data_IF_842822848047
#
_entry.id   IF_842822848047
#
_cell.length_a   1.000
_cell.length_b   1.000
_cell.length_c   1.000
_cell.angle_alpha   90.00
_cell.angle_beta   90.00
_cell.angle_gamma   90.00
#
_symmetry.space_group_name_H-M   'P 1'
#
loop_
_entity.id
_entity.type
_entity.pdbx_description
1 polymer ?
#
# COMPACT_ATOMS: atom_id res chain seq x y z
N UNK A 1 20.84 -38.54 23.79
CA UNK A 1 20.92 -37.16 23.62
C UNK A 1 20.77 -36.14 22.36
N UNK A 2 22.10 -37.07 21.52
CA UNK A 2 21.90 -36.48 20.41
C UNK A 2 20.84 -36.16 18.99
N UNK A 3 20.10 -37.39 19.27
CA UNK A 3 19.35 -37.15 17.92
C UNK A 3 17.83 -35.80 18.41
N UNK A 4 17.82 -35.44 19.93
CA UNK A 4 16.64 -34.59 20.26
C UNK A 4 16.77 -33.21 19.74
N UNK A 5 18.55 -32.78 20.16
CA UNK A 5 19.44 -32.15 19.50
C UNK A 5 19.29 -31.27 18.25
N UNK A 6 19.64 -32.74 17.29
CA UNK A 6 19.31 -32.66 15.78
C UNK A 6 17.87 -32.43 15.49
N UNK A 7 16.91 -33.02 15.85
CA UNK A 7 15.78 -32.48 15.99
C UNK A 7 14.94 -30.89 16.11
N UNK A 8 16.10 -30.63 17.52
CA UNK A 8 15.71 -29.26 17.92
C UNK A 8 16.32 -28.20 16.82
N UNK A 9 17.56 -28.38 16.51
CA UNK A 9 17.91 -27.83 15.39
C UNK A 9 17.36 -27.34 13.84
N UNK A 10 17.27 -28.63 13.59
CA UNK A 10 16.06 -28.66 12.30
C UNK A 10 14.18 -27.91 12.22
N UNK A 11 13.76 -28.08 13.87
CA UNK A 11 12.88 -27.48 14.37
C UNK A 11 12.63 -25.66 13.71
N UNK A 12 13.75 -25.18 14.64
CA UNK A 12 14.52 -23.87 14.47
C UNK A 12 14.81 -23.45 12.75
N UNK A 13 15.42 -24.17 12.08
CA UNK A 13 15.67 -23.72 10.91
C UNK A 13 14.13 -23.52 9.85
N UNK A 14 13.16 -24.13 10.36
CA UNK A 14 12.35 -24.26 9.52
C UNK A 14 10.61 -23.01 9.76
N UNK A 15 11.51 -22.66 11.51
CA UNK A 15 10.55 -20.77 12.17
C UNK A 15 11.12 -19.94 10.58
N UNK A 16 12.48 -20.01 10.28
CA UNK A 16 13.25 -19.23 9.78
C UNK A 16 12.50 -18.58 8.18
N UNK A 17 11.29 -19.04 8.04
CA UNK A 17 10.92 -18.28 6.24
C UNK A 17 9.42 -17.98 6.62
N UNK A 18 9.39 -16.63 7.37
CA UNK A 18 8.45 -15.35 7.44
C UNK A 18 9.06 -14.51 5.89
N UNK A 19 8.38 -14.97 4.54
CA UNK A 19 8.87 -14.05 4.03
C UNK A 19 7.71 -12.76 4.14
N UNK A 20 8.21 -11.36 3.85
CA UNK A 20 7.50 -9.85 3.23
C UNK A 20 6.34 -10.63 2.22
N UNK A 21 4.78 -10.88 2.91
CA UNK A 21 3.75 -11.23 2.06
C UNK A 21 4.05 -9.89 0.57
N UNK A 22 4.74 -8.15 1.11
CA UNK A 22 4.54 -7.32 0.83
C UNK A 22 5.35 -7.11 -0.13
N UNK A 23 5.61 -6.94 -1.33
CA UNK A 23 6.78 -6.61 -2.42
C UNK A 23 7.46 -5.53 -1.96
N UNK A 24 6.76 -4.43 -1.95
CA UNK A 24 7.05 -2.90 -1.73
C UNK A 24 6.35 -2.73 -0.81
N UNK A 25 7.20 -1.99 0.37
CA UNK A 25 6.76 -0.74 1.27
C UNK A 25 7.27 0.54 1.40
N UNK A 26 6.36 1.27 1.19
CA UNK A 26 6.90 2.84 1.22
C UNK A 26 6.29 4.07 2.39
N UNK A 27 6.40 4.58 3.03
CA UNK A 27 6.20 6.20 3.72
C UNK A 27 6.39 7.13 2.88
N UNK A 28 5.16 7.82 3.06
CA UNK A 28 4.76 9.07 2.45
C UNK A 28 3.90 9.42 3.51
N UNK A 29 4.35 10.95 3.63
CA UNK A 29 3.79 11.89 4.08
C UNK A 29 3.06 12.93 2.99
N UNK A 30 1.64 13.43 3.19
CA UNK A 30 0.89 14.82 2.48
C UNK A 30 0.78 15.67 3.32
N UNK A 31 0.73 16.82 2.97
CA UNK A 31 -0.21 18.00 3.42
C UNK A 31 -1.78 17.97 2.80
N UNK A 32 -2.46 19.10 3.35
CA UNK A 32 -4.11 18.44 2.87
C UNK A 32 -4.40 19.20 1.62
N UNK A 33 -4.83 18.27 0.98
CA UNK A 33 -4.96 18.62 -0.47
C UNK A 33 -4.14 18.37 -1.61
N UNK A 34 -3.15 18.00 -1.11
CA UNK A 34 -1.93 17.75 -1.63
C UNK A 34 -1.86 16.11 -2.68
N UNK A 35 -1.58 16.00 -3.80
CA UNK A 35 -2.20 15.23 -4.45
C UNK A 35 -0.70 14.10 -5.06
N UNK A 36 -1.18 12.93 -4.03
CA UNK A 36 0.01 11.99 -4.21
C UNK A 36 -0.32 11.03 -5.84
N UNK A 37 0.47 11.15 -6.76
CA UNK A 37 0.44 10.46 -8.47
C UNK A 37 1.25 9.47 -8.54
N UNK A 38 0.73 7.88 -8.50
CA UNK A 38 1.51 7.19 -9.14
C UNK A 38 1.46 6.66 -10.28
N UNK A 39 2.24 5.98 -11.01
CA UNK A 39 1.26 5.31 -12.62
C UNK A 39 1.75 4.06 -12.23
N UNK A 40 1.10 3.55 -12.46
CA UNK A 40 1.02 1.98 -12.12
C UNK A 40 1.22 0.99 -13.83
N UNK A 41 2.04 0.72 -13.69
CA UNK A 41 2.16 -0.29 -15.34
C UNK A 41 2.90 -1.45 -14.82
N UNK A 42 1.71 -2.18 -15.54
CA UNK A 42 1.86 -3.80 -15.97
C UNK A 42 1.40 -4.23 -17.70
N UNK A 43 2.11 -5.37 -18.12
CA UNK A 43 1.85 -5.29 -19.60
C UNK A 43 2.32 -4.27 -20.11
N UNK A 44 1.27 -4.21 -21.75
CA UNK A 44 1.01 -2.96 -22.02
C UNK A 44 0.29 -1.87 -21.32
N UNK A 45 -0.30 -1.97 -20.29
CA UNK A 45 -1.17 -1.26 -19.77
C UNK A 45 -0.32 0.35 -18.66
N UNK A 46 -0.65 1.11 -18.95
CA UNK A 46 -0.64 2.40 -17.95
C UNK A 46 -1.43 2.75 -17.01
N UNK A 47 -1.77 2.92 -16.32
CA UNK A 47 -2.81 3.36 -15.31
C UNK A 47 -2.57 4.42 -14.49
N UNK A 48 -3.50 5.37 -13.85
CA UNK A 48 -3.07 6.62 -13.52
C UNK A 48 -3.71 6.49 -12.02
N UNK A 49 -2.75 5.93 -10.89
CA UNK A 49 -3.80 6.22 -9.46
C UNK A 49 -3.39 7.05 -8.92
N UNK A 50 -4.77 8.06 -8.59
CA UNK A 50 -4.16 9.47 -7.75
C UNK A 50 -5.17 9.37 -6.16
N UNK A 51 -4.39 10.37 -5.43
CA UNK A 51 -5.18 10.31 -3.99
C UNK A 51 -4.68 11.27 -2.99
N UNK A 52 -5.61 12.10 -2.50
CA UNK A 52 -5.48 13.38 -1.44
C UNK A 52 -5.80 13.62 -0.08
N UNK A 53 -6.04 13.91 0.75
CA UNK A 53 -6.82 13.76 1.66
C UNK A 53 -7.65 15.30 2.18
N UNK A 54 -8.56 15.47 2.48
CA UNK A 54 -9.13 16.90 2.67
C UNK A 54 -9.38 17.23 3.63
N UNK A 55 -10.13 16.07 5.44
CA UNK A 55 -10.73 16.57 6.23
C UNK A 55 -10.15 15.27 7.44
N UNK A 56 -9.63 16.26 8.17
CA UNK A 56 -9.27 15.41 9.55
C UNK A 56 -9.92 15.95 10.57
N UNK A 57 -10.70 14.88 11.39
CA UNK A 57 -11.57 15.12 12.14
C UNK A 57 -12.29 14.21 12.87
N UNK A 58 -11.91 14.01 14.61
CA UNK A 58 -12.87 12.77 15.31
C UNK A 58 -11.70 11.72 14.74
N UNK A 59 -10.55 11.80 14.29
CA UNK A 59 -9.42 10.92 14.31
C UNK A 59 -9.91 10.56 12.58
N UNK A 60 -10.84 10.83 11.90
CA UNK A 60 -11.09 10.18 10.59
C UNK A 60 -10.80 10.94 9.59
N UNK A 61 -9.91 10.34 8.65
CA UNK A 61 -9.27 11.07 7.45
C UNK A 61 -9.87 10.70 6.16
N UNK A 62 -10.72 11.92 5.50
CA UNK A 62 -11.45 11.62 4.49
C UNK A 62 -10.05 11.64 2.98
N UNK A 63 -10.15 10.90 2.71
CA UNK A 63 -9.52 10.79 1.38
C UNK A 63 -10.51 10.45 -0.25
N UNK A 64 -9.82 11.18 -0.92
CA UNK A 64 -10.35 11.10 -2.63
C UNK A 64 -8.96 10.39 -3.15
N UNK A 65 -9.65 9.43 -3.69
CA UNK A 65 -8.85 8.50 -5.11
C UNK A 65 -9.59 8.40 -5.81
N UNK A 66 -8.67 8.63 -6.70
CA UNK A 66 -9.38 7.94 -8.39
C UNK A 66 -8.22 6.72 -8.94
N UNK A 67 -8.72 5.73 -9.67
CA UNK A 67 -7.78 4.80 -10.63
C UNK A 67 -8.15 5.31 -11.94
N UNK A 68 -7.86 5.96 -12.91
CA UNK A 68 -8.09 5.82 -13.75
C UNK A 68 -9.46 6.82 -13.95
N UNK A 69 -10.56 6.06 -14.66
CA UNK A 69 -12.16 6.55 -14.32
C UNK A 69 -12.96 6.46 -13.18
N UNK A 70 -11.94 5.43 -12.35
CA UNK A 70 -12.81 4.82 -11.34
C UNK A 70 -12.13 6.11 -9.71
N UNK A 71 -13.35 7.14 -9.71
CA UNK A 71 -13.30 7.41 -7.95
C UNK A 71 -14.56 6.80 -7.38
N UNK A 72 -13.21 7.35 -6.25
CA UNK A 72 -14.03 6.73 -4.61
C UNK A 72 -13.10 7.30 -3.67
N UNK A 73 -14.19 7.97 -2.45
CA UNK A 73 -14.07 7.92 -1.48
C UNK A 73 -13.36 7.29 0.03
N UNK A 74 -13.04 7.60 1.13
CA UNK A 74 -12.61 6.86 1.61
C UNK A 74 -12.28 7.54 2.92
N UNK A 75 -12.94 6.97 4.37
CA UNK A 75 -13.02 7.59 5.44
C UNK A 75 -11.99 6.95 6.35
N UNK A 76 -10.47 6.99 6.53
CA UNK A 76 -9.95 5.95 7.13
C UNK A 76 -9.18 6.23 8.86
N UNK A 77 -9.61 5.58 9.62
CA UNK A 77 -9.05 5.76 11.41
C UNK A 77 -7.98 5.36 11.98
N UNK A 78 -7.09 5.52 12.78
CA UNK A 78 -5.55 5.32 13.14
C UNK A 78 -5.63 3.91 13.71
N UNK A 79 -6.56 3.93 14.79
CA UNK A 79 -7.07 2.52 15.75
C UNK A 79 -7.83 1.80 15.33
N UNK A 80 -8.96 1.62 14.11
CA UNK A 80 -9.66 0.86 13.74
C UNK A 80 -9.30 -0.21 12.77
N UNK A 81 -10.07 -1.32 12.27
CA UNK A 81 -9.83 -2.12 11.03
C UNK A 81 -9.95 -1.03 9.89
N UNK A 82 -10.80 0.13 9.94
CA UNK A 82 -11.14 1.19 8.72
C UNK A 82 -9.24 2.03 8.42
N UNK A 83 -8.29 1.11 8.95
CA UNK A 83 -6.94 2.10 8.49
C UNK A 83 -6.29 2.11 7.61
N UNK A 84 -7.32 1.54 6.43
CA UNK A 84 -6.55 1.06 4.98
C UNK A 84 -7.43 1.11 4.39
N UNK A 85 -7.55 1.36 2.80
CA UNK A 85 -8.31 1.00 1.57
C UNK A 85 -7.23 0.20 0.86
N UNK A 86 -7.88 -0.89 -0.22
CA UNK A 86 -7.28 -1.82 -0.83
C UNK A 86 -7.69 -0.91 -2.46
N UNK A 87 -6.67 -1.12 -2.85
CA UNK A 87 -6.78 -0.75 -4.49
C UNK A 87 -6.61 -1.90 -5.17
N UNK A 88 -7.48 -2.72 -5.78
CA UNK A 88 -7.10 -3.57 -7.04
C UNK A 88 -6.11 -3.07 -8.65
N UNK A 89 -4.75 -3.69 -8.95
CA UNK A 89 -4.24 -2.86 -9.55
C UNK A 89 -4.66 -3.42 -11.10
N UNK A 90 -5.33 -4.22 -11.28
CA UNK A 90 -5.53 -5.51 -12.46
C UNK A 90 -7.07 -6.18 -11.94
N UNK A 91 -7.56 -6.36 -12.84
CA UNK A 91 -8.83 -7.43 -12.73
C UNK A 91 -8.46 -8.47 -12.53
N UNK A 92 -9.63 -8.97 -11.94
CA UNK A 92 -9.07 -10.54 -11.67
C UNK A 92 -9.07 -11.57 -12.68
N UNK A 93 -8.25 -12.00 -13.63
CA UNK A 93 -8.69 -13.10 -14.63
C UNK A 93 -9.48 -14.22 -14.05
N UNK A 94 -9.39 -15.17 -14.99
CA UNK A 94 -9.76 -16.62 -14.86
C UNK A 94 -9.43 -17.06 -13.49
N UNK A 95 -8.03 -17.14 -13.32
CA UNK A 95 -6.78 -18.21 -13.03
C UNK A 95 -6.00 -17.28 -11.67
N UNK A 96 -6.97 -15.73 -11.23
CA UNK A 96 -5.91 -15.83 -9.98
C UNK A 96 -6.87 -15.32 -8.44
N UNK A 97 -5.91 -16.04 -7.95
CA UNK A 97 -6.83 -15.31 -6.72
C UNK A 97 -6.75 -13.99 -5.81
N UNK A 98 -5.97 -14.01 -5.93
CA UNK A 98 -5.41 -12.68 -5.54
C UNK A 98 -4.75 -12.09 -6.58
N UNK A 99 -5.28 -10.90 -7.45
CA UNK A 99 -4.87 -9.96 -8.42
C UNK A 99 -3.71 -9.18 -7.34
N UNK A 100 -3.11 -8.55 -8.20
CA UNK A 100 -1.98 -7.54 -7.71
C UNK A 100 -2.86 -6.35 -6.72
N UNK A 101 -2.71 -5.82 -5.82
CA UNK A 101 -3.07 -4.49 -5.20
C UNK A 101 -2.21 -3.92 -4.49
N UNK A 102 -2.54 -2.54 -4.08
CA UNK A 102 -1.72 -1.36 -3.36
C UNK A 102 -2.80 -1.27 -2.16
N UNK A 103 -2.25 -1.56 -0.94
CA UNK A 103 -3.04 -1.20 0.49
C UNK A 103 -2.39 0.42 0.72
N UNK A 104 -3.51 1.20 0.93
CA UNK A 104 -2.81 2.68 1.52
C UNK A 104 -3.33 2.89 2.66
N UNK A 105 -2.66 2.96 4.00
CA UNK A 105 -2.62 2.54 4.93
C UNK A 105 -2.50 4.18 5.73
N UNK A 106 -3.45 4.38 6.51
CA UNK A 106 -3.43 5.63 7.35
C UNK A 106 -2.73 5.25 8.37
N UNK A 107 -1.65 5.42 8.67
CA UNK A 107 -0.54 5.58 9.91
C UNK A 107 -0.66 6.34 11.22
N UNK A 108 -0.74 7.62 10.67
CA UNK A 108 -0.87 8.73 11.90
C UNK A 108 -1.30 9.99 10.83
N UNK A 109 -1.55 11.19 12.20
CA UNK A 109 -1.63 12.69 11.82
C UNK A 109 -0.53 13.00 12.70
N UNK A 110 0.65 13.87 11.75
CA UNK A 110 1.31 14.82 12.47
C UNK A 110 0.82 16.12 12.86
N UNK A 111 0.39 16.52 14.03
CA UNK A 111 -0.36 17.42 14.62
C UNK A 111 0.59 18.72 14.57
N UNK A 112 1.93 18.80 14.46
CA UNK A 112 2.87 19.93 14.30
C UNK A 112 3.04 20.46 12.81
N UNK A 113 3.05 19.23 11.50
CA UNK A 113 3.46 19.96 10.35
C UNK A 113 1.89 19.55 9.75
N UNK A 114 0.60 19.03 10.22
CA UNK A 114 -0.84 19.23 10.08
C UNK A 114 -0.96 18.31 8.57
N UNK A 115 0.28 17.55 8.54
CA UNK A 115 0.39 16.26 7.54
C UNK A 115 -0.14 14.93 8.04
N UNK A 116 -0.80 14.02 7.06
CA UNK A 116 -1.13 12.98 6.85
C UNK A 116 0.09 11.76 6.34
N UNK A 117 0.29 10.95 7.42
CA UNK A 117 1.58 10.00 7.26
C UNK A 117 0.77 9.00 6.45
N UNK A 118 1.17 8.46 5.34
CA UNK A 118 0.63 6.89 4.89
C UNK A 118 1.87 5.78 4.55
N UNK A 119 1.37 4.40 4.95
CA UNK A 119 2.22 3.52 4.35
C UNK A 119 1.32 2.81 3.36
N UNK A 120 2.27 2.51 2.18
CA UNK A 120 1.98 2.01 0.29
C UNK A 120 2.08 0.56 0.56
N UNK A 121 1.84 -0.11 0.50
CA UNK A 121 2.41 -1.59 0.58
C UNK A 121 1.79 -2.34 -0.85
N UNK A 122 2.79 -2.85 -1.70
CA UNK A 122 2.01 -3.74 -2.52
C UNK A 122 2.16 -5.10 -2.66
N UNK A 123 0.96 -5.72 -2.98
CA UNK A 123 1.17 -6.69 -3.21
C UNK A 123 1.53 -7.56 -4.58
N UNK A 124 2.20 -8.01 -5.05
CA UNK A 124 2.71 -8.89 -6.40
C UNK A 124 3.41 -10.06 -6.40
N UNK A 125 2.61 -11.30 -6.08
CA UNK A 125 3.02 -11.98 -6.33
C UNK A 125 3.77 -12.48 -7.63
N UNK A 126 3.23 -12.62 -8.89
CA UNK A 126 3.87 -12.46 -9.68
C UNK A 126 4.69 -11.55 -10.43
N UNK A 127 5.13 -10.23 -9.64
CA UNK A 127 5.96 -9.63 -10.19
C UNK A 127 5.99 -8.51 -11.37
N UNK A 128 4.36 -8.64 -11.84
CA UNK A 128 4.06 -8.03 -13.28
C UNK A 128 3.74 -6.60 -12.84
N UNK A 129 3.90 -5.65 -11.70
CA UNK A 129 3.72 -4.34 -11.58
C UNK A 129 5.04 -3.66 -11.12
N UNK A 130 4.97 -2.64 -11.79
CA UNK A 130 5.87 -1.70 -12.43
C UNK A 130 5.11 -0.48 -11.06
N UNK A 131 5.43 0.76 -10.16
CA UNK A 131 5.01 1.46 -9.65
C UNK A 131 5.75 2.79 -10.03
N UNK A 132 5.72 3.51 -10.84
CA UNK A 132 6.50 4.65 -10.87
C UNK A 132 5.79 6.19 -9.88
N UNK A 133 6.46 6.92 -9.05
CA UNK A 133 6.59 8.13 -8.12
C UNK A 133 5.92 9.18 -9.16
N UNK A 134 5.19 9.86 -9.62
CA UNK A 134 5.04 11.29 -10.59
C UNK A 134 5.36 12.36 -9.58
N UNK A 135 5.12 12.23 -8.25
CA UNK A 135 5.53 13.45 -7.74
C UNK A 135 7.31 14.13 -7.32
N UNK A 136 7.82 13.07 -7.83
CA UNK A 136 9.02 12.84 -7.36
C UNK A 136 9.70 13.62 -8.99
N UNK A 137 9.14 13.87 -10.11
CA UNK A 137 9.51 14.90 -11.11
C UNK A 137 8.86 16.42 -11.00
N UNK A 138 9.68 16.86 -10.08
CA UNK A 138 10.02 18.18 -9.73
C UNK A 138 11.05 18.74 -10.79
N UNK A 139 10.66 18.89 -11.43
CA UNK A 139 11.78 20.36 -12.65
C UNK A 139 12.74 19.67 -12.54
N UNK A 140 13.26 19.61 -14.05
CA UNK A 140 14.35 20.11 -14.33
C UNK A 140 14.35 21.61 -14.99
#
# INVERSE_FOLDING_TARGET
MKFLQVFLLLSLIYSLSFGDEYREKKTISLAKDEQKKILVKYEDSSKLFKFSWTLYKNLGLVIHRSYDKVIAQNILYQEMRNRFFRLELRSRGANRFNPPYLLVKFKEFDYETKKAIFELFLYDKDLEIELVDLNNFKEV
#
